data_IF_741754357237
#
_entry.id   IF_741754357237
#
_cell.length_a   1.000
_cell.length_b   1.000
_cell.length_c   1.000
_cell.angle_alpha   90.00
_cell.angle_beta   90.00
_cell.angle_gamma   90.00
#
_symmetry.space_group_name_H-M   'P 1'
#
loop_
_entity.id
_entity.type
_entity.pdbx_description
1 polymer ?
#
# COMPACT_ATOMS: atom_id res chain seq x y z
N UNK A 1 4.14 -2.92 -18.42
CA UNK A 1 3.62 -2.03 -17.30
C UNK A 1 3.75 -2.12 -15.73
N UNK A 2 3.37 -3.83 -15.08
CA UNK A 2 4.30 -3.51 -14.06
C UNK A 2 5.74 -3.66 -13.92
N UNK A 3 6.75 -4.12 -14.66
CA UNK A 3 8.51 -3.60 -14.62
C UNK A 3 8.42 -2.88 -14.54
N UNK A 4 8.06 -1.48 -14.59
CA UNK A 4 8.21 -0.20 -15.42
C UNK A 4 8.17 0.29 -14.01
N UNK A 5 6.95 -0.14 -13.12
CA UNK A 5 6.58 -0.01 -11.40
C UNK A 5 7.75 -0.33 -10.79
N UNK A 6 8.13 -1.32 -10.41
CA UNK A 6 9.09 -2.28 -10.17
C UNK A 6 10.78 -1.88 -10.20
N UNK A 7 10.97 -1.34 -10.98
CA UNK A 7 12.30 -0.51 -11.61
C UNK A 7 13.16 0.32 -10.59
N UNK A 8 12.13 1.55 -9.57
CA UNK A 8 13.42 1.98 -8.69
C UNK A 8 12.80 1.41 -7.05
N UNK A 9 12.01 0.38 -7.36
CA UNK A 9 11.09 0.47 -5.74
C UNK A 9 12.60 -0.74 -4.84
N UNK A 10 12.70 0.11 -3.62
CA UNK A 10 13.65 0.05 -3.11
C UNK A 10 12.91 -0.97 -1.62
N UNK A 11 11.88 -0.46 -1.26
CA UNK A 11 10.81 -1.09 0.00
C UNK A 11 9.36 -1.70 -0.36
N UNK A 12 9.48 -3.09 -0.65
CA UNK A 12 7.88 -3.40 -0.29
C UNK A 12 7.21 -3.90 1.02
N UNK A 13 6.03 -2.85 1.15
CA UNK A 13 5.54 -3.40 2.36
C UNK A 13 4.00 -4.00 2.29
N UNK A 14 4.08 -4.80 2.76
CA UNK A 14 3.03 -6.19 2.77
C UNK A 14 1.63 -5.71 3.86
N UNK A 15 0.64 -5.33 3.69
CA UNK A 15 -0.12 -5.54 4.75
C UNK A 15 -0.71 -7.46 5.43
N UNK A 16 -0.26 -7.89 6.31
CA UNK A 16 -0.96 -9.13 6.52
C UNK A 16 -2.24 -8.92 7.40
N UNK A 17 -2.90 -7.72 7.25
CA UNK A 17 -4.60 -7.68 7.53
C UNK A 17 -5.18 -7.75 6.42
N UNK A 18 -6.42 -8.15 6.91
CA UNK A 18 -7.60 -7.96 5.79
C UNK A 18 -7.73 -6.19 5.45
N UNK A 19 -7.86 -5.22 4.08
CA UNK A 19 -8.19 -4.21 4.45
C UNK A 19 -9.24 -4.04 3.25
N UNK A 20 -10.15 -3.10 3.85
CA UNK A 20 -11.72 -2.73 3.38
C UNK A 20 -10.89 -1.69 2.03
N UNK A 21 -11.34 -2.13 0.89
CA UNK A 21 -11.09 -1.57 0.18
C UNK A 21 -12.46 -0.56 -0.15
N UNK A 22 -13.90 -0.74 0.41
CA UNK A 22 -14.54 -0.19 -0.54
C UNK A 22 -14.40 1.09 0.29
N UNK A 23 -13.78 1.71 1.43
CA UNK A 23 -13.51 2.63 1.82
C UNK A 23 -12.27 3.96 0.67
N UNK A 24 -11.58 2.96 -0.52
CA UNK A 24 -11.29 3.65 -1.61
C UNK A 24 -10.21 4.19 -0.97
N UNK A 25 -9.11 4.86 -2.29
CA UNK A 25 -7.53 5.10 -2.00
C UNK A 25 -7.00 5.86 -1.22
N UNK A 26 -7.70 6.42 -0.50
CA UNK A 26 -7.99 7.70 0.61
C UNK A 26 -7.65 7.35 2.28
N UNK A 27 -8.86 5.72 2.33
CA UNK A 27 -8.48 4.60 3.20
C UNK A 27 -7.00 4.26 3.49
N UNK A 28 -6.56 3.83 2.52
CA UNK A 28 -5.08 3.20 2.17
C UNK A 28 -3.91 4.04 2.58
N UNK A 29 -4.12 5.34 1.90
CA UNK A 29 -3.00 6.19 2.38
C UNK A 29 -3.26 6.67 4.08
N UNK A 30 -4.27 6.82 4.67
CA UNK A 30 -4.79 6.72 6.00
C UNK A 30 -4.19 5.86 6.99
N UNK A 31 -4.46 4.41 6.51
CA UNK A 31 -3.63 3.90 6.93
C UNK A 31 -2.48 3.45 6.97
N UNK A 32 -1.55 3.39 5.91
CA UNK A 32 0.27 3.88 6.03
C UNK A 32 0.51 5.07 6.95
N UNK A 33 -0.28 5.85 6.48
CA UNK A 33 0.15 7.28 7.17
C UNK A 33 0.12 6.78 9.04
N UNK A 34 -0.89 6.33 9.36
CA UNK A 34 -1.93 6.69 11.05
C UNK A 34 -1.55 5.49 11.56
N UNK A 35 -1.45 4.13 10.76
CA UNK A 35 -1.27 3.20 12.00
C UNK A 35 0.44 2.39 11.68
N UNK A 36 0.56 2.33 9.81
CA UNK A 36 2.18 2.11 9.96
C UNK A 36 3.35 3.29 10.02
N UNK A 37 2.99 4.36 10.28
CA UNK A 37 3.60 5.57 10.45
C UNK A 37 4.38 5.88 9.25
N UNK A 38 4.08 5.32 8.03
CA UNK A 38 4.98 5.36 6.95
C UNK A 38 4.74 6.37 6.14
N UNK A 39 5.56 6.64 5.13
CA UNK A 39 4.84 8.00 3.92
C UNK A 39 4.43 7.39 2.93
N UNK A 40 3.59 7.21 2.59
CA UNK A 40 2.52 6.56 1.17
C UNK A 40 2.69 7.27 -0.21
N UNK A 41 3.28 8.67 0.23
CA UNK A 41 4.01 8.93 -1.21
C UNK A 41 5.38 8.69 -1.95
N UNK A 42 6.58 8.24 -0.72
CA UNK A 42 7.60 7.78 -1.13
C UNK A 42 7.27 7.11 -2.73
N UNK A 43 8.31 7.57 -3.56
CA UNK A 43 8.58 7.19 -4.93
C UNK A 43 9.34 5.39 -5.20
N UNK A 44 9.94 5.37 -3.95
CA UNK A 44 10.72 3.99 -3.62
C UNK A 44 10.17 2.95 -2.93
N UNK A 45 8.66 3.44 -2.79
CA UNK A 45 8.21 2.48 -1.64
C UNK A 45 6.86 1.71 -2.49
N UNK A 46 6.39 0.46 -2.59
CA UNK A 46 5.64 -0.11 -2.80
C UNK A 46 4.37 -0.67 -1.75
N UNK A 47 2.64 -0.75 -1.24
CA UNK A 47 2.18 -0.89 -0.39
C UNK A 47 1.62 -1.84 -1.24
N UNK A 48 1.19 -3.17 -0.48
CA UNK A 48 0.32 -4.20 -0.94
C UNK A 48 -0.59 -4.70 -0.14
N UNK A 49 -1.63 -4.29 -0.75
CA UNK A 49 -2.97 -4.82 0.27
C UNK A 49 -3.99 -5.93 -0.13
N UNK A 50 -4.07 -6.52 1.08
CA UNK A 50 -4.99 -8.02 1.19
C UNK A 50 -6.36 -7.28 0.70
N UNK A 51 -7.20 -7.86 -0.39
CA UNK A 51 -8.58 -7.44 -0.12
C UNK A 51 -9.14 -8.99 0.18
N UNK A 52 -10.08 -8.98 1.10
CA UNK A 52 -10.74 -10.20 2.04
C UNK A 52 -12.31 -9.84 1.37
N UNK A 53 -12.20 -10.40 -0.18
CA UNK A 53 -13.58 -10.83 -0.39
C UNK A 53 -13.88 -12.15 -0.43
N UNK A 54 -15.08 -11.56 0.19
CA UNK A 54 -15.88 -13.26 0.95
C UNK A 54 -16.47 -13.29 -0.60
#
# INVERSE_FOLDING_TARGET
MLNSFIQNIQHIYIACQATDFRKQIDSLVALVTMQFKLDPFSESCAFIFYNHRR
#
